data_IF_132753808780
#
_entry.id   IF_132753808780
#
_cell.length_a   1.000
_cell.length_b   1.000
_cell.length_c   1.000
_cell.angle_alpha   90.00
_cell.angle_beta   90.00
_cell.angle_gamma   90.00
#
_symmetry.space_group_name_H-M   'P 1'
#
loop_
_entity.id
_entity.type
_entity.pdbx_description
1 polymer ?
#
# COMPACT_ATOMS: atom_id res chain seq x y z
N UNK A 1 -66.97 46.01 -30.29
CA UNK A 1 -66.17 45.67 -31.28
C UNK A 1 -64.37 45.68 -30.18
N UNK A 2 -64.38 43.64 -30.35
CA UNK A 2 -63.09 43.16 -29.77
C UNK A 2 -62.41 43.53 -29.50
N UNK A 3 -61.87 43.80 -28.40
CA UNK A 3 -59.83 43.89 -28.27
C UNK A 3 -59.45 42.38 -27.84
N UNK A 4 -59.65 41.41 -28.41
CA UNK A 4 -58.83 39.88 -27.96
C UNK A 4 -57.47 40.41 -28.02
N UNK A 5 -56.97 39.56 -27.45
CA UNK A 5 -54.90 39.66 -27.88
C UNK A 5 -54.46 40.56 -26.26
N UNK A 6 -54.49 39.97 -24.95
CA UNK A 6 -53.75 40.44 -24.13
C UNK A 6 -53.42 38.94 -23.48
N UNK A 7 -52.31 37.98 -23.72
CA UNK A 7 -52.27 36.77 -22.81
C UNK A 7 -51.17 37.36 -21.92
N UNK A 8 -51.90 38.11 -20.49
CA UNK A 8 -50.89 38.04 -19.93
C UNK A 8 -50.26 36.76 -19.38
N UNK A 9 -49.11 35.93 -19.78
CA UNK A 9 -48.12 35.19 -18.91
C UNK A 9 -48.47 35.38 -18.24
N UNK A 10 -48.27 33.95 -16.93
CA UNK A 10 -48.54 33.98 -15.62
C UNK A 10 -47.55 33.64 -15.80
N UNK A 11 -46.37 34.74 -15.21
CA UNK A 11 -44.85 34.20 -15.35
C UNK A 11 -44.94 33.44 -13.79
N UNK A 12 -44.40 32.17 -13.76
CA UNK A 12 -44.48 31.01 -12.95
C UNK A 12 -43.31 31.66 -11.90
N UNK A 13 -44.00 31.87 -10.59
CA UNK A 13 -43.21 32.65 -9.38
C UNK A 13 -42.21 31.53 -9.66
N UNK A 14 -40.68 31.97 -10.24
CA UNK A 14 -39.75 31.53 -9.96
C UNK A 14 -39.08 31.69 -8.08
N UNK A 15 -38.81 30.73 -7.87
CA UNK A 15 -38.39 30.88 -6.03
C UNK A 15 -37.38 31.38 -6.18
N UNK A 16 -36.68 32.56 -4.47
CA UNK A 16 -35.73 33.04 -4.28
C UNK A 16 -34.48 32.36 -5.44
N UNK A 17 -33.88 33.95 -6.37
CA UNK A 17 -32.44 33.21 -7.29
C UNK A 17 -31.44 32.85 -6.36
N UNK A 18 -31.02 31.39 -6.38
CA UNK A 18 -30.25 30.49 -5.78
C UNK A 18 -28.56 31.21 -6.86
N UNK A 19 -27.78 32.04 -6.27
CA UNK A 19 -26.77 32.00 -6.48
C UNK A 19 -25.71 30.78 -6.17
N UNK A 20 -24.86 30.10 -6.52
CA UNK A 20 -23.79 29.11 -6.28
C UNK A 20 -22.87 29.76 -5.09
N UNK A 21 -22.46 28.86 -3.89
CA UNK A 21 -22.22 29.18 -3.19
C UNK A 21 -20.80 29.51 -3.34
N UNK A 22 -20.27 28.75 -4.52
CA UNK A 22 -18.70 28.96 -4.99
C UNK A 22 -18.74 29.58 -6.19
N UNK A 23 -18.27 30.87 -6.19
CA UNK A 23 -17.79 31.36 -7.23
C UNK A 23 -16.54 31.61 -7.99
N UNK A 24 -16.05 30.98 -8.83
CA UNK A 24 -14.43 31.28 -9.13
C UNK A 24 -13.95 32.31 -10.00
N UNK A 25 -13.23 33.27 -8.97
CA UNK A 25 -12.92 34.36 -10.03
C UNK A 25 -11.04 34.34 -10.44
N UNK A 26 -10.93 34.47 -11.73
CA UNK A 26 -9.69 34.36 -12.50
C UNK A 26 -8.84 35.16 -11.73
N UNK A 27 -8.91 36.72 -11.12
CA UNK A 27 -8.35 37.29 -10.44
C UNK A 27 -7.63 36.74 -9.30
N UNK A 28 -7.93 35.53 -8.32
CA UNK A 28 -7.77 34.69 -7.42
C UNK A 28 -6.07 33.91 -7.88
N UNK A 29 -6.57 33.45 -8.79
CA UNK A 29 -5.41 32.37 -9.63
C UNK A 29 -3.75 33.29 -9.86
N UNK A 30 -4.02 34.33 -10.04
CA UNK A 30 -2.50 34.83 -10.31
C UNK A 30 -1.79 35.54 -8.79
N UNK A 31 -2.48 35.64 -7.52
CA UNK A 31 -2.18 35.63 -6.32
C UNK A 31 -1.92 34.77 -5.63
N UNK A 32 -2.23 33.94 -5.91
CA UNK A 32 -1.85 31.92 -5.46
C UNK A 32 -0.14 31.80 -6.08
N UNK A 33 0.55 32.25 -6.76
CA UNK A 33 1.55 31.86 -7.69
C UNK A 33 2.73 32.66 -7.08
N UNK A 34 2.58 33.51 -6.18
CA UNK A 34 3.90 33.78 -5.70
C UNK A 34 4.32 33.63 -4.12
N UNK A 35 3.30 32.89 -3.92
CA UNK A 35 3.69 31.63 -2.29
C UNK A 35 3.57 30.78 -2.25
N UNK A 36 3.91 29.93 -3.60
CA UNK A 36 4.45 28.08 -3.52
C UNK A 36 6.03 28.34 -3.70
N UNK A 37 6.59 28.20 -2.71
CA UNK A 37 7.73 27.75 -2.63
C UNK A 37 8.62 26.15 -3.11
N UNK A 38 9.13 26.55 -3.90
CA UNK A 38 9.67 25.31 -4.75
C UNK A 38 9.88 24.32 -3.73
N UNK A 39 9.14 23.39 -3.63
CA UNK A 39 8.82 21.65 -3.04
C UNK A 39 10.51 21.28 -3.96
N UNK A 40 11.55 20.60 -3.19
CA UNK A 40 12.68 20.08 -3.73
C UNK A 40 11.66 18.74 -4.31
N UNK A 41 12.07 18.84 -5.44
CA UNK A 41 12.02 17.51 -6.33
C UNK A 41 12.12 16.38 -5.49
N UNK A 42 11.09 15.51 -5.39
CA UNK A 42 11.76 14.25 -4.90
C UNK A 42 12.45 13.52 -5.87
N UNK A 43 14.24 12.83 -5.04
CA UNK A 43 15.08 12.36 -5.91
C UNK A 43 14.68 11.38 -5.62
N UNK A 44 14.62 10.32 -6.58
CA UNK A 44 14.05 9.12 -6.79
C UNK A 44 14.60 8.07 -5.62
N UNK A 45 13.63 7.58 -4.92
CA UNK A 45 13.66 6.81 -4.04
C UNK A 45 15.08 5.81 -4.59
N UNK A 46 16.29 5.64 -3.54
CA UNK A 46 16.86 4.24 -4.03
C UNK A 46 16.00 2.80 -4.45
N UNK A 47 17.06 2.58 -5.42
CA UNK A 47 15.92 1.50 -5.44
C UNK A 47 16.37 -0.04 -4.77
N UNK A 48 15.32 0.32 -2.85
CA UNK A 48 16.03 -0.79 -2.24
C UNK A 48 15.58 -2.19 -3.14
N UNK A 49 17.14 -2.89 -2.91
CA UNK A 49 17.35 -4.05 -3.42
C UNK A 49 16.24 -4.68 -2.45
N UNK A 50 15.02 -5.27 -3.07
CA UNK A 50 13.90 -5.46 -1.90
C UNK A 50 14.45 -6.96 -2.39
N UNK A 51 14.62 -7.36 -1.07
CA UNK A 51 14.94 -8.91 -0.79
C UNK A 51 13.56 -9.66 -1.26
N UNK A 52 13.54 -10.56 -2.17
CA UNK A 52 12.80 -10.73 -3.22
C UNK A 52 11.62 -11.37 -2.15
N UNK A 53 10.49 -10.84 -2.36
CA UNK A 53 9.67 -11.40 -1.58
C UNK A 53 8.86 -12.57 -1.74
N UNK A 54 9.25 -13.47 -1.75
CA UNK A 54 8.21 -14.97 -1.71
C UNK A 54 7.86 -15.41 -0.78
N UNK A 55 6.06 -15.60 -1.58
CA UNK A 55 5.45 -16.03 -0.70
C UNK A 55 5.15 -18.11 -0.39
N UNK A 56 5.13 -18.13 0.84
CA UNK A 56 4.86 -19.43 1.11
C UNK A 56 3.68 -19.70 1.80
N UNK A 57 2.97 -20.76 0.77
CA UNK A 57 1.40 -21.08 1.74
C UNK A 57 1.60 -21.95 3.16
N UNK A 58 1.17 -21.83 4.06
CA UNK A 58 0.92 -22.69 5.11
C UNK A 58 -0.26 -23.05 5.97
N UNK A 59 -0.90 -24.04 6.61
CA UNK A 59 -1.66 -24.37 7.24
C UNK A 59 -1.99 -23.20 8.21
N UNK A 60 -3.39 -23.43 8.83
CA UNK A 60 -3.90 -22.65 9.77
C UNK A 60 -3.21 -22.59 11.11
N UNK A 61 -3.27 -23.57 11.14
CA UNK A 61 -2.49 -24.26 12.44
C UNK A 61 -0.75 -24.21 12.77
N UNK A 62 -0.13 -24.02 11.41
CA UNK A 62 1.24 -24.08 11.43
C UNK A 62 1.67 -22.22 11.93
N UNK A 63 0.52 -21.59 11.13
CA UNK A 63 0.25 -20.28 11.28
C UNK A 63 0.12 -19.81 12.60
N UNK A 64 -1.35 -20.24 13.35
CA UNK A 64 -1.21 -19.79 14.66
C UNK A 64 -0.12 -20.27 16.15
N UNK A 65 1.14 -21.21 15.40
CA UNK A 65 2.01 -21.65 15.86
C UNK A 65 3.02 -20.63 16.31
N UNK A 66 3.66 -19.99 14.99
CA UNK A 66 4.35 -18.98 14.55
C UNK A 66 4.32 -18.00 15.22
N UNK A 67 2.68 -17.17 15.09
CA UNK A 67 2.37 -16.29 15.79
C UNK A 67 2.44 -16.64 17.26
N UNK A 68 2.08 -17.62 17.97
CA UNK A 68 2.30 -17.91 19.50
C UNK A 68 3.80 -17.61 19.55
N UNK A 69 4.79 -18.11 18.57
CA UNK A 69 6.15 -17.91 19.21
C UNK A 69 6.40 -16.78 19.06
N UNK A 70 6.35 -15.55 18.15
CA UNK A 70 6.44 -14.67 18.05
C UNK A 70 6.31 -13.71 19.17
N UNK A 71 4.59 -13.82 19.47
CA UNK A 71 3.71 -13.08 20.61
C UNK A 71 4.91 -13.47 21.67
N UNK A 72 5.60 -14.64 22.19
CA UNK A 72 6.21 -15.08 23.13
C UNK A 72 7.63 -14.38 23.38
N UNK A 73 7.78 -13.71 22.42
CA UNK A 73 9.16 -12.70 22.19
C UNK A 73 10.73 -13.65 22.07
N UNK A 74 10.12 -15.11 21.12
CA UNK A 74 11.15 -16.00 20.87
C UNK A 74 11.66 -15.02 19.80
N UNK A 75 10.39 -14.38 19.08
CA UNK A 75 11.64 -13.70 17.56
C UNK A 75 10.73 -12.42 17.28
N UNK A 76 11.55 -11.59 16.58
CA UNK A 76 11.06 -10.29 16.17
C UNK A 76 9.93 -10.29 15.13
N UNK A 77 10.45 -11.26 13.97
CA UNK A 77 9.18 -11.38 13.18
C UNK A 77 9.11 -13.23 12.73
N UNK A 78 7.95 -13.38 11.90
CA UNK A 78 8.06 -14.92 11.36
C UNK A 78 9.43 -15.56 10.89
N UNK A 79 9.96 -14.49 9.97
CA UNK A 79 10.90 -15.38 8.81
C UNK A 79 12.63 -15.48 9.51
N UNK A 80 12.50 -14.42 10.95
CA UNK A 80 13.53 -14.90 11.57
C UNK A 80 13.62 -15.96 12.13
N UNK A 81 11.91 -16.29 12.75
CA UNK A 81 11.72 -17.83 13.65
C UNK A 81 12.01 -19.26 12.92
N UNK A 82 11.64 -19.09 11.91
CA UNK A 82 11.62 -19.67 10.64
C UNK A 82 13.03 -19.64 10.56
N UNK A 83 13.70 -18.89 10.32
CA UNK A 83 15.68 -19.25 10.23
C UNK A 83 16.10 -19.94 11.19
N UNK A 84 15.89 -19.38 12.19
CA UNK A 84 16.44 -19.84 13.78
C UNK A 84 16.25 -21.42 13.65
N UNK A 85 14.91 -21.99 13.73
CA UNK A 85 14.38 -23.16 13.40
C UNK A 85 15.01 -23.71 12.40
N UNK A 86 15.31 -23.34 11.53
CA UNK A 86 15.79 -23.91 10.24
C UNK A 86 17.21 -24.76 10.57
N UNK A 87 17.87 -23.61 11.27
CA UNK A 87 19.62 -23.55 11.70
C UNK A 87 19.68 -24.37 12.79
N UNK A 88 18.33 -24.33 13.92
CA UNK A 88 18.30 -25.45 14.96
C UNK A 88 18.54 -26.86 14.06
N UNK A 89 17.27 -27.16 13.39
CA UNK A 89 17.16 -28.43 13.17
C UNK A 89 18.32 -28.68 12.18
N UNK A 90 19.01 -28.00 11.46
CA UNK A 90 20.17 -28.25 11.10
C UNK A 90 21.52 -28.67 11.43
N UNK A 91 21.65 -28.21 12.71
CA UNK A 91 22.71 -28.46 13.63
C UNK A 91 22.56 -29.37 14.63
N UNK A 92 21.22 -29.60 15.05
CA UNK A 92 20.99 -30.50 15.84
C UNK A 92 20.45 -31.95 15.59
N UNK A 93 19.44 -31.92 14.63
CA UNK A 93 18.93 -33.24 13.73
C UNK A 93 19.32 -33.95 12.73
N UNK A 94 20.47 -33.46 12.17
CA UNK A 94 20.91 -33.87 10.76
C UNK A 94 21.83 -34.38 10.83
N UNK A 95 22.75 -35.66 10.13
CA UNK A 95 23.75 -36.14 10.46
C UNK A 95 24.83 -35.43 9.15
N UNK A 96 25.50 -35.68 9.65
CA UNK A 96 27.19 -35.40 8.91
C UNK A 96 26.96 -35.21 6.82
N UNK A 97 26.19 -36.06 6.76
CA UNK A 97 25.79 -36.78 5.11
C UNK A 97 24.93 -36.01 4.74
N UNK A 98 23.60 -36.01 5.08
CA UNK A 98 22.41 -34.82 5.35
C UNK A 98 22.47 -33.69 5.32
N UNK A 99 23.59 -33.19 6.45
CA UNK A 99 24.12 -31.89 6.40
C UNK A 99 24.62 -31.01 4.83
N UNK A 100 25.91 -31.89 4.27
CA UNK A 100 26.39 -32.01 3.06
C UNK A 100 25.34 -32.05 2.03
N UNK A 101 24.48 -32.70 1.76
CA UNK A 101 23.91 -32.91 0.92
C UNK A 101 22.38 -31.70 1.10
N UNK A 102 22.28 -31.21 2.37
CA UNK A 102 21.24 -30.17 2.53
C UNK A 102 22.14 -28.56 1.75
N UNK A 103 23.31 -28.70 2.31
CA UNK A 103 24.39 -27.57 1.32
C UNK A 103 24.25 -27.21 -0.15
N UNK A 104 24.34 -28.64 -1.08
CA UNK A 104 24.43 -28.42 -2.26
C UNK A 104 23.50 -27.88 -2.88
N UNK A 105 22.21 -28.82 -2.31
CA UNK A 105 20.92 -28.36 -2.90
C UNK A 105 20.61 -26.93 -2.58
N UNK A 106 21.09 -26.52 -1.12
CA UNK A 106 20.48 -25.36 -1.31
C UNK A 106 21.13 -24.33 -2.30
N UNK A 107 22.59 -24.39 -2.60
CA UNK A 107 23.64 -23.45 -3.03
C UNK A 107 23.30 -23.37 -4.65
N UNK A 108 22.46 -24.85 -5.13
CA UNK A 108 22.15 -25.09 -6.50
C UNK A 108 20.97 -24.59 -6.77
N UNK A 109 20.04 -24.11 -5.92
CA UNK A 109 18.69 -22.87 -5.39
C UNK A 109 18.79 -21.95 -5.68
N UNK A 110 19.65 -21.24 -4.89
CA UNK A 110 20.51 -20.08 -5.24
C UNK A 110 21.20 -19.25 -5.92
N UNK A 111 21.73 -20.08 -6.64
CA UNK A 111 22.03 -20.17 -8.03
C UNK A 111 21.44 -20.17 -9.61
N UNK A 112 19.92 -20.69 -9.22
CA UNK A 112 18.87 -20.34 -9.93
C UNK A 112 18.11 -19.38 -10.03
N UNK A 113 17.92 -18.63 -8.95
CA UNK A 113 17.17 -17.25 -8.74
C UNK A 113 18.05 -16.10 -9.51
#
# INVERSE_FOLDING_TARGET
MSNLLQPKKKLLNRGPKIEPAKTFSLEEVEKVVEQQQEEPKKVGRPRTVTDEITSVRISKSTRSKLNALVQMGKASNADMMINELIEQYVSSSLTDDDSRIFNIISETLNNRS
#
